data_IF_359360238055
#
_entry.id   IF_359360238055
#
_cell.length_a   1.000
_cell.length_b   1.000
_cell.length_c   1.000
_cell.angle_alpha   90.00
_cell.angle_beta   90.00
_cell.angle_gamma   90.00
#
_symmetry.space_group_name_H-M   'P 1'
#
loop_
_entity.id
_entity.type
_entity.pdbx_description
1 polymer ?
#
# COMPACT_ATOMS: atom_id res chain seq x y z
N UNK A 1 48.23 -12.07 -47.95
CA UNK A 1 49.54 -12.42 -47.78
C UNK A 1 48.89 -13.19 -46.41
N UNK A 2 48.45 -14.00 -45.77
CA UNK A 2 48.62 -15.19 -46.56
C UNK A 2 47.19 -16.29 -46.13
N UNK A 3 46.61 -16.99 -46.68
CA UNK A 3 45.62 -18.12 -46.96
C UNK A 3 46.48 -19.12 -45.48
N UNK A 4 45.60 -19.97 -44.61
CA UNK A 4 45.34 -21.05 -44.43
C UNK A 4 44.19 -21.69 -43.35
N UNK A 5 43.85 -22.40 -44.91
CA UNK A 5 42.36 -23.37 -44.76
C UNK A 5 43.05 -24.43 -43.59
N UNK A 6 42.20 -24.97 -42.90
CA UNK A 6 41.98 -26.14 -43.05
C UNK A 6 40.61 -26.77 -42.23
N UNK A 7 40.64 -27.65 -43.30
CA UNK A 7 39.30 -28.85 -43.88
C UNK A 7 39.28 -29.87 -42.14
N UNK A 8 38.31 -30.49 -41.77
CA UNK A 8 38.36 -31.51 -40.98
C UNK A 8 36.94 -31.59 -40.42
N UNK A 9 35.65 -32.15 -40.78
CA UNK A 9 35.27 -33.47 -41.18
C UNK A 9 34.67 -33.96 -39.43
N UNK A 10 33.18 -33.64 -40.20
CA UNK A 10 31.67 -34.82 -39.80
C UNK A 10 32.55 -35.81 -38.67
N UNK A 11 31.97 -36.03 -37.75
CA UNK A 11 31.05 -37.14 -37.13
C UNK A 11 29.83 -36.87 -36.26
N UNK A 12 28.64 -37.45 -37.28
CA UNK A 12 27.14 -37.86 -36.97
C UNK A 12 27.08 -38.48 -35.16
N UNK A 13 26.30 -37.91 -34.32
CA UNK A 13 26.02 -38.83 -33.58
C UNK A 13 24.46 -38.62 -33.10
N UNK A 14 23.32 -38.58 -34.00
CA UNK A 14 22.04 -39.10 -33.59
C UNK A 14 21.97 -40.31 -32.29
N UNK A 15 21.59 -39.36 -31.03
CA UNK A 15 21.12 -39.94 -30.02
C UNK A 15 20.45 -39.37 -29.30
N UNK A 16 19.09 -40.13 -29.54
CA UNK A 16 17.75 -40.18 -28.52
C UNK A 16 17.86 -39.74 -27.43
N UNK A 17 17.21 -38.52 -26.99
CA UNK A 17 17.07 -38.43 -25.33
C UNK A 17 15.54 -38.58 -25.71
N UNK A 18 14.66 -39.31 -26.16
CA UNK A 18 13.38 -39.41 -25.67
C UNK A 18 13.49 -40.05 -24.03
N UNK A 19 13.21 -39.11 -22.92
CA UNK A 19 12.79 -39.20 -21.25
C UNK A 19 13.24 -37.69 -21.18
N UNK A 20 11.91 -37.19 -20.38
CA UNK A 20 11.19 -37.99 -19.32
C UNK A 20 9.98 -37.08 -19.02
N UNK A 21 8.98 -36.96 -19.58
CA UNK A 21 7.69 -36.49 -19.15
C UNK A 21 7.35 -38.02 -17.73
N UNK A 22 7.76 -37.59 -16.71
CA UNK A 22 7.74 -38.67 -15.64
C UNK A 22 7.87 -37.64 -14.44
N UNK A 23 6.37 -36.86 -13.96
CA UNK A 23 6.96 -36.50 -12.69
C UNK A 23 5.55 -35.59 -12.19
N UNK A 24 4.55 -36.25 -12.68
CA UNK A 24 3.32 -36.44 -12.04
C UNK A 24 3.07 -37.52 -10.84
N UNK A 25 3.74 -37.38 -9.86
CA UNK A 25 3.80 -37.89 -8.79
C UNK A 25 2.17 -38.06 -8.40
N UNK A 26 1.64 -38.72 -8.44
CA UNK A 26 -0.03 -39.25 -7.79
C UNK A 26 0.71 -39.16 -6.61
N UNK A 27 1.65 -38.18 -5.37
CA UNK A 27 0.98 -38.64 -4.17
C UNK A 27 -0.23 -38.69 -3.87
N UNK A 28 -0.48 -39.34 -3.13
CA UNK A 28 -1.87 -39.64 -2.29
C UNK A 28 -1.89 -38.91 -1.12
N UNK A 29 -2.09 -37.05 -1.72
CA UNK A 29 -2.40 -36.20 -0.79
C UNK A 29 -3.83 -36.83 0.48
N UNK A 30 -3.18 -37.26 1.21
CA UNK A 30 -4.16 -37.61 2.14
C UNK A 30 -4.95 -35.96 2.58
N UNK A 31 -5.96 -36.04 2.45
CA UNK A 31 -7.34 -34.50 2.31
C UNK A 31 -6.59 -34.29 3.42
N UNK A 32 -5.39 -33.28 4.38
CA UNK A 32 -5.13 -32.81 4.89
C UNK A 32 -5.97 -31.42 5.15
N UNK A 33 -7.22 -31.50 5.39
CA UNK A 33 -8.14 -30.23 5.36
C UNK A 33 -7.64 -29.39 6.33
N UNK A 34 -7.08 -28.33 5.14
CA UNK A 34 -6.47 -27.14 5.84
C UNK A 34 -7.60 -26.37 6.59
N UNK A 35 -7.69 -26.21 8.10
CA UNK A 35 -8.51 -25.11 8.98
C UNK A 35 -8.03 -24.35 8.61
N UNK A 36 -9.08 -23.77 7.71
CA UNK A 36 -8.71 -22.26 7.38
C UNK A 36 -9.42 -21.73 9.13
N UNK A 37 -7.66 -21.07 9.91
CA UNK A 37 -8.71 -20.93 11.05
C UNK A 37 -9.13 -18.81 10.41
N UNK A 38 -9.98 -18.60 11.12
CA UNK A 38 -10.50 -16.82 10.59
C UNK A 38 -9.30 -16.40 11.38
N UNK A 39 -9.08 -15.36 10.34
CA UNK A 39 -7.97 -14.35 10.70
C UNK A 39 -8.56 -13.90 12.55
N UNK A 40 -7.52 -13.41 13.27
CA UNK A 40 -8.03 -12.44 14.48
C UNK A 40 -8.69 -11.43 13.94
N UNK A 41 -9.71 -11.06 14.41
CA UNK A 41 -10.83 -9.58 14.57
C UNK A 41 -9.33 -8.37 14.91
N UNK A 42 -9.36 -7.53 14.60
CA UNK A 42 -8.31 -6.79 14.65
C UNK A 42 -9.18 -6.00 15.80
N UNK A 43 -8.78 -5.32 17.05
CA UNK A 43 -9.27 -4.65 18.09
C UNK A 43 -9.65 -3.07 17.78
N UNK A 44 -8.52 -2.76 16.74
CA UNK A 44 -8.58 -1.57 15.74
C UNK A 44 -9.18 -1.88 14.82
N UNK A 45 -10.38 -0.86 14.50
CA UNK A 45 -11.12 -0.73 13.09
C UNK A 45 -10.83 0.88 12.35
N UNK A 46 -11.07 0.79 11.27
CA UNK A 46 -10.25 1.91 10.56
C UNK A 46 -11.28 3.37 10.44
N UNK A 47 -11.61 3.03 11.12
CA UNK A 47 -12.95 4.42 12.07
C UNK A 47 -11.98 5.25 13.48
N UNK A 48 -11.17 4.51 13.94
CA UNK A 48 -10.48 4.34 14.87
C UNK A 48 -9.53 5.64 14.23
N UNK A 49 -8.83 5.21 13.56
CA UNK A 49 -7.56 5.29 13.17
C UNK A 49 -7.86 6.57 11.98
N UNK A 50 -8.91 6.86 11.16
CA UNK A 50 -9.27 7.94 9.94
C UNK A 50 -10.00 9.21 10.88
N UNK A 51 -10.27 8.84 12.39
CA UNK A 51 -10.72 10.26 13.24
C UNK A 51 -9.08 10.84 13.91
N UNK A 52 -8.31 10.08 14.05
CA UNK A 52 -6.80 10.14 14.90
C UNK A 52 -6.05 10.67 13.66
N UNK A 53 -6.31 10.28 12.27
CA UNK A 53 -5.97 10.91 11.19
C UNK A 53 -6.08 12.51 10.75
N UNK A 54 -7.35 12.41 10.89
CA UNK A 54 -8.39 13.85 11.30
C UNK A 54 -7.48 15.21 12.31
N UNK A 55 -7.81 14.55 13.25
CA UNK A 55 -7.25 15.10 14.53
C UNK A 55 -5.74 15.45 14.34
N UNK A 56 -5.09 15.04 13.99
CA UNK A 56 -3.70 14.92 13.78
C UNK A 56 -3.18 15.77 12.81
N UNK A 57 -4.04 15.80 11.22
CA UNK A 57 -3.74 17.08 10.36
C UNK A 57 -4.40 18.11 10.85
N UNK A 58 -5.58 18.32 11.47
CA UNK A 58 -5.71 19.22 11.96
C UNK A 58 -4.90 20.29 13.18
N UNK A 59 -4.14 19.15 13.73
CA UNK A 59 -3.58 19.78 14.35
C UNK A 59 -1.71 20.70 14.05
N UNK A 60 -1.84 19.96 12.85
CA UNK A 60 0.36 19.99 12.65
C UNK A 60 0.06 20.94 11.41
N UNK A 61 -0.48 20.95 10.35
CA UNK A 61 -0.77 21.04 9.17
C UNK A 61 -0.72 22.59 8.58
N UNK A 62 -0.79 23.66 10.40
CA UNK A 62 -0.53 24.95 10.11
C UNK A 62 1.06 25.27 10.49
N UNK A 63 1.79 24.49 10.90
CA UNK A 63 3.18 24.57 10.64
C UNK A 63 3.35 24.35 9.69
N UNK A 64 3.22 23.37 8.38
CA UNK A 64 3.34 23.71 7.31
C UNK A 64 2.53 24.83 6.65
N UNK A 65 1.99 25.61 6.84
CA UNK A 65 1.23 26.74 6.26
C UNK A 65 2.30 27.77 6.17
N UNK A 66 2.34 27.69 7.75
CA UNK A 66 3.36 28.89 8.17
C UNK A 66 4.94 28.66 8.13
N UNK A 67 5.34 27.98 7.12
CA UNK A 67 6.22 27.18 6.87
C UNK A 67 7.49 27.13 7.73
N UNK A 68 6.97 26.56 9.13
CA UNK A 68 8.32 26.86 10.24
C UNK A 68 9.16 25.48 10.31
N UNK A 69 10.00 25.29 8.67
CA UNK A 69 10.70 24.73 8.54
C UNK A 69 11.33 23.47 9.70
N UNK A 70 11.84 24.44 11.01
CA UNK A 70 12.59 24.07 12.00
C UNK A 70 11.99 22.99 12.56
N UNK A 71 10.49 22.61 13.06
CA UNK A 71 10.15 22.26 13.84
C UNK A 71 9.32 20.67 12.55
N UNK A 72 8.97 21.09 11.17
CA UNK A 72 8.22 19.87 10.25
C UNK A 72 8.39 18.63 10.38
N UNK A 73 10.01 18.35 10.98
CA UNK A 73 10.52 17.07 10.82
C UNK A 73 9.85 16.30 11.89
N UNK A 74 10.08 17.38 13.49
CA UNK A 74 9.76 16.66 14.41
C UNK A 74 8.12 16.62 14.48
N UNK A 75 7.50 17.24 14.38
CA UNK A 75 6.03 18.02 14.86
C UNK A 75 5.12 17.33 14.10
N UNK A 76 5.54 17.47 12.76
CA UNK A 76 4.60 16.81 11.41
C UNK A 76 5.06 15.58 10.90
N UNK A 77 6.63 15.71 10.40
CA UNK A 77 6.22 14.36 9.46
C UNK A 77 6.65 13.07 10.81
N UNK A 78 7.37 13.19 11.66
CA UNK A 78 7.57 12.04 12.59
C UNK A 78 6.25 11.23 13.02
N UNK A 79 5.45 12.32 14.09
CA UNK A 79 3.61 11.60 13.92
C UNK A 79 3.03 11.35 12.83
N UNK A 80 3.21 11.84 11.45
CA UNK A 80 2.23 11.27 10.91
C UNK A 80 2.35 10.18 9.97
N UNK A 81 4.25 9.90 10.02
CA UNK A 81 4.60 8.73 9.60
C UNK A 81 4.42 6.92 10.65
N UNK A 82 4.66 8.20 12.02
CA UNK A 82 4.14 6.83 12.96
C UNK A 82 2.96 6.37 12.98
N UNK A 83 1.82 7.43 13.11
CA UNK A 83 -0.02 7.35 12.46
C UNK A 83 -0.08 6.38 11.27
N UNK A 84 0.44 6.64 10.12
CA UNK A 84 0.40 6.03 8.87
C UNK A 84 0.43 4.06 9.30
N UNK A 85 2.44 4.15 9.81
CA UNK A 85 2.25 2.67 9.93
C UNK A 85 1.27 2.24 11.40
N UNK A 86 1.24 2.62 12.18
CA UNK A 86 0.21 1.86 12.94
C UNK A 86 -0.87 1.64 12.08
N UNK A 87 -1.33 2.33 11.79
CA UNK A 87 -3.14 1.80 10.88
C UNK A 87 -2.15 0.78 9.79
N UNK A 88 -1.41 0.58 9.01
CA UNK A 88 -0.55 -0.31 8.26
C UNK A 88 -0.95 -1.57 9.13
N UNK A 89 -0.42 -1.41 10.37
CA UNK A 89 -0.02 -2.59 11.20
C UNK A 89 -1.48 -3.30 11.67
N UNK A 90 -2.35 -2.22 12.34
CA UNK A 90 -3.16 -3.01 12.71
C UNK A 90 -4.30 -3.35 12.17
N UNK A 91 -5.19 -2.23 11.19
CA UNK A 91 -6.06 -2.53 9.99
C UNK A 91 -5.29 -3.05 8.97
N UNK A 92 -6.11 -4.47 8.53
CA UNK A 92 -6.10 -5.07 7.82
C UNK A 92 -6.39 -4.26 5.89
N UNK A 93 -5.62 -3.55 5.50
CA UNK A 93 -5.55 -3.32 4.36
C UNK A 93 -6.05 -4.26 2.85
N UNK A 94 -5.85 -5.56 3.47
CA UNK A 94 -6.37 -6.24 2.60
C UNK A 94 -7.97 -6.45 2.38
N UNK A 95 -8.34 -6.30 3.45
CA UNK A 95 -10.00 -6.29 3.24
C UNK A 95 -10.32 -4.48 3.14
N UNK A 96 -10.93 -4.55 2.03
CA UNK A 96 -11.40 -3.14 1.03
C UNK A 96 -12.96 -2.66 1.84
N UNK A 97 -13.65 -4.02 2.45
CA UNK A 97 -14.81 -3.49 3.49
C UNK A 97 -14.34 -2.85 4.82
N UNK A 98 -13.07 -3.63 5.04
CA UNK A 98 -12.93 -2.93 6.48
C UNK A 98 -12.35 -1.79 6.55
N UNK A 99 -11.68 -1.08 5.70
CA UNK A 99 -11.25 0.30 5.57
C UNK A 99 -11.52 0.60 5.06
N UNK A 100 -12.50 0.28 3.48
CA UNK A 100 -13.13 1.68 2.52
C UNK A 100 -13.21 2.39 2.35
N UNK A 101 -13.46 3.98 2.42
CA UNK A 101 -13.67 5.27 2.49
C UNK A 101 -12.60 5.55 3.51
N UNK A 102 -12.51 5.33 4.45
CA UNK A 102 -11.18 5.71 5.68
C UNK A 102 -9.82 5.41 4.91
N UNK A 103 -10.18 4.43 3.90
CA UNK A 103 -8.28 4.62 2.99
C UNK A 103 -8.09 6.47 2.68
N UNK A 104 -9.31 6.98 2.49
CA UNK A 104 -8.97 8.35 1.93
C UNK A 104 -7.92 9.07 3.30
N UNK A 105 -8.92 9.01 4.23
CA UNK A 105 -7.59 9.48 5.25
C UNK A 105 -6.36 9.08 5.59
N UNK A 106 -6.19 7.94 5.31
CA UNK A 106 -4.62 7.52 5.08
C UNK A 106 -4.01 7.78 4.04
N UNK A 107 -5.20 8.29 2.95
CA UNK A 107 -4.05 8.88 1.46
C UNK A 107 -4.00 10.38 1.85
N UNK A 108 -5.04 11.05 2.63
CA UNK A 108 -4.40 12.65 3.14
C UNK A 108 -3.55 12.53 4.21
N UNK A 109 -3.04 11.68 5.17
CA UNK A 109 -1.57 11.80 5.70
C UNK A 109 -0.65 11.61 4.99
N UNK A 110 -0.47 10.58 4.11
CA UNK A 110 0.65 10.84 2.75
C UNK A 110 0.62 12.19 2.01
N UNK A 111 -0.04 12.35 1.73
CA UNK A 111 -0.13 13.95 0.70
C UNK A 111 0.21 15.33 1.79
N UNK A 112 0.22 15.28 3.44
CA UNK A 112 0.24 16.25 4.73
C UNK A 112 2.14 15.70 4.29
N UNK A 113 2.56 14.27 5.04
CA UNK A 113 3.83 13.70 4.47
C UNK A 113 4.44 14.75 3.50
N UNK A 114 4.09 14.05 1.84
CA UNK A 114 4.89 14.84 1.14
C UNK A 114 5.26 15.97 1.04
N UNK A 115 3.81 16.71 1.30
CA UNK A 115 3.53 19.06 1.23
C UNK A 115 4.86 18.90 2.20
N UNK A 116 4.76 18.44 3.87
CA UNK A 116 5.94 19.20 4.44
C UNK A 116 6.86 18.63 3.97
N UNK A 117 7.29 17.11 3.76
CA UNK A 117 9.14 17.25 3.07
C UNK A 117 9.38 18.63 2.23
N UNK A 118 8.55 18.30 0.98
CA UNK A 118 8.81 19.51 0.16
C UNK A 118 8.83 21.19 0.71
N UNK A 119 7.93 21.32 1.68
CA UNK A 119 8.61 22.93 2.38
C UNK A 119 9.90 22.77 2.83
N UNK A 120 10.00 21.84 3.86
CA UNK A 120 11.27 21.58 4.40
C UNK A 120 12.55 22.09 3.49
N UNK A 121 12.44 20.86 2.61
CA UNK A 121 13.08 20.98 1.53
C UNK A 121 13.40 22.18 0.19
N UNK A 122 12.19 23.13 0.61
CA UNK A 122 12.16 24.65 -0.59
C UNK A 122 11.57 24.03 -1.46
N UNK A 123 11.42 22.91 -2.04
CA UNK A 123 10.78 22.49 -3.12
C UNK A 123 10.01 22.89 -3.71
N UNK A 124 9.60 24.18 -4.06
CA UNK A 124 8.15 24.22 -4.65
C UNK A 124 6.77 23.84 -4.33
N UNK A 125 6.20 23.94 -3.50
CA UNK A 125 5.61 23.49 -2.40
C UNK A 125 3.72 23.58 -2.69
N UNK A 126 3.55 24.16 -3.91
CA UNK A 126 2.20 24.58 -4.00
C UNK A 126 1.20 23.41 -4.63
N UNK A 127 1.80 22.62 -5.80
CA UNK A 127 1.22 21.46 -6.51
C UNK A 127 0.97 20.37 -4.62
N UNK A 128 1.80 20.44 -4.18
CA UNK A 128 1.91 19.10 -2.63
C UNK A 128 0.62 19.66 -1.92
N UNK A 129 0.71 20.87 -1.72
CA UNK A 129 -0.19 21.73 -1.26
C UNK A 129 -1.65 21.21 -1.60
N UNK A 130 -2.00 21.62 -3.00
CA UNK A 130 -3.02 21.37 -3.29
C UNK A 130 -3.93 20.20 -3.04
N UNK A 131 -2.55 19.12 -3.36
CA UNK A 131 -3.03 18.22 -3.48
C UNK A 131 -3.31 17.20 -2.08
N UNK A 132 -2.62 17.56 -0.95
CA UNK A 132 -3.25 17.60 0.48
C UNK A 132 -4.66 17.99 0.72
N UNK A 133 -4.86 19.56 0.56
CA UNK A 133 -6.45 20.07 0.73
C UNK A 133 -6.98 19.34 0.19
N UNK A 134 -6.95 18.97 -1.67
CA UNK A 134 -8.08 18.30 -2.28
C UNK A 134 -8.41 16.27 -1.06
N UNK A 135 -7.05 16.03 -0.49
CA UNK A 135 -7.12 14.33 -0.04
C UNK A 135 -7.73 14.81 1.54
N UNK A 136 -7.50 15.88 1.91
CA UNK A 136 -7.74 16.28 3.24
C UNK A 136 -9.74 16.31 3.44
N UNK A 137 -9.80 17.30 2.40
CA UNK A 137 -11.38 17.37 1.97
C UNK A 137 -12.11 15.75 2.11
N UNK A 138 -11.16 15.07 1.06
CA UNK A 138 -12.25 13.75 0.36
C UNK A 138 -12.08 12.74 2.28
N UNK A 139 -11.19 13.21 3.30
CA UNK A 139 -11.26 12.72 4.66
C UNK A 139 -12.32 13.23 5.18
N UNK A 140 -12.79 14.36 5.30
CA UNK A 140 -13.90 14.66 6.44
C UNK A 140 -15.12 14.29 5.14
N UNK A 141 -15.17 14.09 4.36
CA UNK A 141 -16.62 13.44 3.81
C UNK A 141 -16.40 12.17 3.72
N UNK A 142 -15.62 11.59 3.87
CA UNK A 142 -15.34 10.24 4.17
C UNK A 142 -15.97 9.60 5.69
N UNK A 143 -15.68 10.46 6.73
CA UNK A 143 -15.73 10.89 8.05
C UNK A 143 -17.41 11.03 8.27
N UNK A 144 -17.79 12.44 7.62
CA UNK A 144 -19.01 12.97 7.86
C UNK A 144 -20.24 11.80 6.80
N UNK A 145 -19.80 11.31 6.56
CA UNK A 145 -20.71 10.23 5.41
C UNK A 145 -20.21 9.28 5.00
N UNK A 146 -20.14 8.05 6.63
CA UNK A 146 -19.17 6.88 6.28
C UNK A 146 -20.40 5.98 5.65
N UNK A 147 -21.46 5.90 5.17
CA UNK A 147 -22.58 5.44 4.54
C UNK A 147 -22.54 5.05 3.11
N UNK A 148 -22.07 6.25 2.62
CA UNK A 148 -21.78 6.31 0.92
C UNK A 148 -20.42 5.81 0.62
N UNK A 149 -20.11 4.56 0.77
CA UNK A 149 -18.49 4.17 0.40
C UNK A 149 -18.29 2.35 1.29
N UNK A 150 -18.94 2.32 2.30
CA UNK A 150 -18.71 1.42 2.93
C UNK A 150 -19.88 0.40 2.86
N UNK A 151 -20.19 0.04 1.18
CA UNK A 151 -21.47 -1.12 1.11
C UNK A 151 -20.90 -2.11 1.34
N UNK A 152 -21.43 -2.83 2.51
CA UNK A 152 -21.10 -4.19 2.68
C UNK A 152 -21.97 -5.17 1.65
N UNK A 153 -21.09 -6.00 0.62
CA UNK A 153 -21.41 -6.63 -0.55
C UNK A 153 -23.01 -7.65 -0.74
N UNK A 154 -23.15 -7.68 0.99
CA UNK A 154 -24.33 -8.46 1.13
C UNK A 154 -25.26 -7.38 1.60
N UNK A 155 -25.26 -6.11 1.58
CA UNK A 155 -26.33 -5.86 1.34
C UNK A 155 -26.79 -4.95 0.16
N UNK A 156 -26.25 -4.86 -0.88
CA UNK A 156 -26.40 -4.63 -2.24
C UNK A 156 -27.08 -5.71 -3.28
N UNK A 157 -27.94 -6.40 -3.03
CA UNK A 157 -28.51 -7.36 -2.96
C UNK A 157 -29.95 -7.57 -2.95
N UNK A 158 -30.88 -6.62 -2.87
CA UNK A 158 -32.50 -7.25 -3.06
C UNK A 158 -32.97 -6.18 -4.04
#
# INVERSE_FOLDING_TARGET
MGLLKTRGALVASFLCASMLLQGCGQDNATDKQVKIQPAPKLTNDATTYAHAAWELMNQVDSLVYNKQVAVIEEQVRTPVRKLTTDWRVNVKMTDSVTEGKYALCRKALTSLEIWARVTAEGQGPDQKKADYERDKQQCRDALEHPELGNTDPKKVGV
#
